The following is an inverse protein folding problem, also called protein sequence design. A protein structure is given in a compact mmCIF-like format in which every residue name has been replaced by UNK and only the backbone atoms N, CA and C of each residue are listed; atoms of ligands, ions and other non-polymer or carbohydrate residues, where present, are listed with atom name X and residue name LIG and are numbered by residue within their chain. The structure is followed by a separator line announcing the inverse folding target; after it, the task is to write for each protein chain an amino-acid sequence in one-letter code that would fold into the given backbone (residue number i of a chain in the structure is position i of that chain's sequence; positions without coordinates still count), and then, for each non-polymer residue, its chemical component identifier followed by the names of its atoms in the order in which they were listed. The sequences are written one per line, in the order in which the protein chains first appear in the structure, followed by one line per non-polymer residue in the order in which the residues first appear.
data_IF_498058178345
#
_entry.id   IF_498058178345
#
_cell.length_a   1.000
_cell.length_b   1.000
_cell.length_c   1.000
_cell.angle_alpha   90.00
_cell.angle_beta   90.00
_cell.angle_gamma   90.00
#
_symmetry.space_group_name_H-M   'P 1'
#
loop_
_entity.id
_entity.type
_entity.pdbx_description
1 polymer ?
#
# COMPACT_ATOMS: atom_id res chain seq x y z
N UNK A 1 8.77 14.62 30.99
CA UNK A 1 7.91 14.52 29.99
C UNK A 1 7.92 13.45 29.15
N UNK A 2 6.88 12.81 28.84
CA UNK A 2 6.68 11.84 27.90
C UNK A 2 7.36 10.84 27.83
N UNK A 3 7.70 9.58 28.88
CA UNK A 3 7.77 8.34 28.35
C UNK A 3 6.41 7.67 28.02
N UNK A 4 4.86 8.11 28.20
CA UNK A 4 3.51 7.95 28.10
C UNK A 4 3.45 8.07 26.67
N UNK A 5 3.74 9.62 26.22
CA UNK A 5 3.73 10.04 24.76
C UNK A 5 4.04 9.14 23.81
N UNK A 6 5.49 8.66 24.83
CA UNK A 6 6.42 7.52 23.13
C UNK A 6 5.65 6.49 23.16
N UNK A 7 4.95 6.08 24.47
CA UNK A 7 4.13 4.53 24.58
C UNK A 7 2.91 4.54 24.19
N UNK A 8 2.26 5.41 24.21
CA UNK A 8 1.13 5.78 22.75
C UNK A 8 1.19 6.14 21.31
N UNK A 9 2.62 6.16 20.99
CA UNK A 9 3.59 6.23 20.00
C UNK A 9 3.57 4.81 19.00
N UNK A 10 4.06 4.59 20.46
CA UNK A 10 4.57 2.73 19.77
C UNK A 10 2.97 1.89 19.48
N UNK A 11 2.20 2.10 20.55
CA UNK A 11 0.84 1.52 20.54
C UNK A 11 0.14 1.99 19.52
N UNK A 12 0.14 3.12 18.66
CA UNK A 12 -0.86 3.58 17.62
C UNK A 12 0.31 2.88 16.40
N UNK A 13 1.71 3.50 16.60
CA UNK A 13 2.54 2.54 15.54
C UNK A 13 2.25 0.72 15.36
N UNK A 14 1.73 -0.20 16.53
CA UNK A 14 1.65 -1.21 16.02
C UNK A 14 0.48 -1.85 15.59
N UNK A 15 -0.78 -0.63 15.74
CA UNK A 15 -1.72 -1.20 15.17
C UNK A 15 -1.85 -0.75 13.69
N UNK A 16 -1.08 -0.04 13.01
CA UNK A 16 -1.15 0.00 12.22
C UNK A 16 -0.36 -0.90 11.03
N UNK A 17 0.04 -1.57 11.97
CA UNK A 17 1.22 -3.09 11.29
C UNK A 17 0.50 -3.94 11.54
N UNK A 18 -0.83 -4.16 11.17
CA UNK A 18 -1.67 -5.46 11.38
C UNK A 18 -1.70 -5.39 9.59
N UNK A 19 -0.85 -6.30 9.34
CA UNK A 19 -1.41 -7.08 7.78
C UNK A 19 -2.23 -7.82 7.93
N UNK A 20 -3.66 -7.78 6.97
CA UNK A 20 -4.10 -8.41 6.55
C UNK A 20 -3.65 -9.72 6.03
N UNK A 21 -4.15 -11.26 7.12
CA UNK A 21 -3.96 -12.53 6.40
C UNK A 21 -3.80 -12.78 5.39
N UNK A 22 -4.69 -11.94 4.49
CA UNK A 22 -5.27 -12.42 3.44
C UNK A 22 -4.80 -11.50 2.54
N UNK A 23 -3.61 -10.71 2.43
CA UNK A 23 -2.82 -10.16 1.36
C UNK A 23 -1.47 -10.36 1.91
N UNK A 24 -0.72 -10.17 0.73
CA UNK A 24 1.17 -10.50 0.21
C UNK A 24 1.22 -9.10 -0.49
N UNK A 25 2.21 -8.03 0.45
CA UNK A 25 2.69 -6.70 -0.23
C UNK A 25 4.17 -6.95 -1.04
N UNK A 26 4.22 -6.43 -2.21
CA UNK A 26 5.48 -6.27 -2.91
C UNK A 26 6.01 -4.85 -3.45
N UNK A 27 6.96 -4.38 -2.78
CA UNK A 27 7.21 -3.27 -3.29
C UNK A 27 8.82 -2.65 -3.87
N UNK A 28 9.04 -2.36 -4.63
CA UNK A 28 10.27 -1.88 -5.61
C UNK A 28 10.10 0.03 -5.20
N UNK A 29 11.73 -0.45 -4.77
CA UNK A 29 11.72 1.53 -4.75
C UNK A 29 13.01 2.23 -5.95
N UNK A 30 12.75 3.35 -5.89
CA UNK A 30 14.02 4.25 -6.86
C UNK A 30 14.21 3.39 -8.01
N UNK A 31 12.74 3.49 -8.75
CA UNK A 31 13.07 3.15 -10.13
C UNK A 31 13.25 4.19 -10.71
N UNK A 32 14.49 4.12 -11.83
CA UNK A 32 14.63 5.56 -12.77
C UNK A 32 13.56 5.18 -14.00
N UNK A 33 12.30 6.10 -13.86
CA UNK A 33 11.24 5.70 -14.75
C UNK A 33 10.17 7.22 -14.46
N UNK A 34 9.37 7.45 -14.47
CA UNK A 34 8.48 8.78 -14.46
C UNK A 34 7.22 7.78 -14.18
N UNK A 35 6.66 8.11 -13.23
CA UNK A 35 5.50 7.43 -12.70
C UNK A 35 4.27 6.86 -13.70
N UNK A 36 4.20 8.11 -14.77
CA UNK A 36 3.29 7.92 -15.88
C UNK A 36 3.75 6.59 -16.71
N UNK A 37 4.98 6.91 -16.79
CA UNK A 37 4.79 5.75 -17.80
C UNK A 37 4.95 4.13 -17.15
N UNK A 38 5.46 4.17 -16.32
CA UNK A 38 4.63 2.80 -15.04
C UNK A 38 2.83 2.79 -14.88
N UNK A 39 2.73 3.85 -14.36
CA UNK A 39 0.93 3.68 -14.20
C UNK A 39 0.52 2.94 -15.43
N UNK A 40 0.53 3.36 -16.42
CA UNK A 40 0.11 3.15 -17.99
C UNK A 40 0.18 1.77 -17.73
N UNK A 41 1.44 0.86 -17.72
CA UNK A 41 1.39 -0.29 -17.54
C UNK A 41 0.68 -1.12 -15.95
N UNK A 42 0.61 -0.68 -15.10
CA UNK A 42 -0.14 -0.55 -13.58
C UNK A 42 -1.56 -0.75 -13.75
N UNK A 43 -1.89 0.29 -14.25
CA UNK A 43 -3.91 0.29 -14.64
C UNK A 43 -4.02 -1.17 -15.66
N UNK A 44 -3.39 -1.43 -16.19
CA UNK A 44 -3.92 -2.47 -17.14
C UNK A 44 -4.12 -4.14 -16.53
N UNK A 45 -3.01 -4.43 -15.10
CA UNK A 45 -3.02 -5.33 -14.53
C UNK A 45 -4.02 -4.96 -13.43
N UNK A 46 -4.29 -4.24 -13.04
CA UNK A 46 -5.28 -3.88 -11.48
C UNK A 46 -6.29 -5.00 -11.45
N UNK A 47 -6.92 -5.95 -10.74
CA UNK A 47 -7.82 -7.02 -10.48
C UNK A 47 -7.78 -8.00 -11.48
N UNK A 48 -6.85 -8.42 -12.10
CA UNK A 48 -6.71 -9.61 -13.28
C UNK A 48 -5.67 -10.17 -11.85
N UNK A 49 -6.19 -11.92 -12.69
CA UNK A 49 -5.69 -12.95 -11.78
C UNK A 49 -3.65 -12.86 -12.22
N UNK A 50 -3.14 -13.51 -11.42
CA UNK A 50 -1.75 -13.97 -11.38
C UNK A 50 -1.38 -14.22 -12.87
N UNK A 51 -1.74 -15.18 -13.37
CA UNK A 51 -1.67 -15.76 -14.75
C UNK A 51 -1.85 -15.07 -15.53
N UNK A 52 -2.96 -14.26 -15.97
CA UNK A 52 -3.38 -13.53 -16.71
C UNK A 52 -2.60 -12.08 -17.14
N UNK A 53 -2.05 -11.63 -15.96
CA UNK A 53 -0.84 -10.61 -15.52
C UNK A 53 0.21 -10.89 -15.97
N UNK A 54 1.01 -12.06 -15.97
CA UNK A 54 2.10 -12.72 -16.79
C UNK A 54 2.14 -12.51 -18.03
N UNK A 55 1.17 -13.05 -18.62
CA UNK A 55 0.58 -13.14 -19.96
C UNK A 55 0.54 -11.53 -20.65
N UNK A 56 -0.16 -10.90 -20.29
CA UNK A 56 -0.39 -9.53 -20.41
C UNK A 56 1.24 -8.38 -20.63
N UNK A 57 2.12 -8.92 -19.36
CA UNK A 57 3.10 -8.16 -18.90
C UNK A 57 4.22 -8.80 -20.37
N UNK A 58 3.94 -9.99 -20.56
CA UNK A 58 4.58 -10.54 -21.53
C UNK A 58 4.63 -9.54 -23.09
N UNK A 59 3.54 -9.79 -23.06
CA UNK A 59 3.27 -9.18 -25.01
C UNK A 59 2.60 -7.71 -24.82
N UNK A 60 3.09 -6.85 -23.51
CA UNK A 60 3.00 -5.61 -23.54
C UNK A 60 4.61 -5.05 -24.65
N UNK A 61 4.33 -3.93 -24.86
CA UNK A 61 5.38 -3.39 -25.84
C UNK A 61 5.98 -1.78 -25.27
N UNK A 62 5.58 -1.99 -23.27
CA UNK A 62 6.38 -1.08 -22.82
C UNK A 62 7.23 -1.29 -21.99
N UNK A 63 8.54 -0.23 -22.42
CA UNK A 63 9.81 -0.79 -21.90
C UNK A 63 9.79 -0.84 -19.77
N UNK A 64 8.34 -0.64 -19.66
CA UNK A 64 7.79 -0.42 -17.95
C UNK A 64 7.90 -1.70 -17.52
N UNK A 65 7.19 -2.50 -18.49
CA UNK A 65 6.52 -3.87 -17.79
C UNK A 65 7.62 -4.37 -17.37
N UNK A 66 9.43 -4.20 -17.30
CA UNK A 66 10.04 -5.20 -17.16
C UNK A 66 10.23 -5.49 -15.62
N UNK A 67 10.38 -4.15 -15.27
CA UNK A 67 10.54 -3.91 -13.68
C UNK A 67 9.10 -4.33 -12.71
N UNK A 68 8.06 -4.16 -13.40
CA UNK A 68 6.42 -4.89 -12.97
C UNK A 68 6.77 -6.67 -12.92
N UNK A 69 6.78 -6.76 -14.46
CA UNK A 69 7.24 -8.37 -14.55
C UNK A 69 8.17 -8.84 -13.21
N UNK A 70 9.13 -8.10 -12.66
CA UNK A 70 9.71 -9.15 -11.89
C UNK A 70 9.48 -8.63 -10.68
N UNK A 71 8.65 -8.03 -10.32
CA UNK A 71 7.98 -7.30 -9.23
C UNK A 71 7.07 -8.63 -8.96
N UNK A 72 5.89 -8.27 -10.10
CA UNK A 72 4.81 -9.59 -9.67
C UNK A 72 5.08 -10.95 -8.90
N UNK A 73 6.24 -11.24 -10.37
CA UNK A 73 7.03 -12.97 -9.93
C UNK A 73 7.86 -12.67 -8.43
N UNK A 74 7.63 -11.86 -8.15
CA UNK A 74 8.84 -11.54 -6.58
C UNK A 74 7.47 -11.80 -5.27
N UNK A 75 6.41 -10.82 -5.62
CA UNK A 75 5.17 -10.89 -4.78
C UNK A 75 4.28 -12.16 -5.16
N UNK A 76 4.61 -13.18 -6.07
CA UNK A 76 3.49 -14.68 -5.85
C UNK A 76 4.97 -15.69 -5.50
N UNK A 77 6.39 -14.86 -5.47
CA UNK A 77 7.23 -15.97 -4.33
C UNK A 77 6.99 -15.48 -2.67
N UNK A 78 7.21 -14.26 -2.68
CA UNK A 78 6.63 -13.87 -1.45
C UNK A 78 5.26 -14.40 -0.67
N UNK A 79 4.05 -14.79 -1.79
CA UNK A 79 3.20 -15.22 -1.27
C UNK A 79 2.84 -16.83 -0.74
N UNK A 80 3.28 -17.40 -1.49
CA UNK A 80 4.29 -19.02 -1.91
C UNK A 80 4.23 -19.21 -0.15
N UNK A 81 6.01 -18.52 -0.32
CA UNK A 81 6.56 -18.76 1.25
C UNK A 81 5.61 -18.29 2.57
N UNK A 82 5.53 -16.93 2.27
CA UNK A 82 5.06 -16.50 3.69
C UNK A 82 3.89 -16.85 4.14
N UNK A 83 2.69 -16.87 3.34
CA UNK A 83 1.28 -17.46 3.30
C UNK A 83 1.28 -18.13 2.53
N UNK A 84 1.75 -19.84 2.33
CA UNK A 84 1.50 -20.51 1.28
C UNK A 84 -0.13 -20.19 0.57
N UNK A 85 0.12 -19.34 -0.08
CA UNK A 85 -0.82 -18.94 -1.42
C UNK A 85 -0.52 -19.85 -2.71
N UNK A 86 -1.68 -20.46 -3.42
CA UNK A 86 -1.36 -20.77 -4.36
C UNK A 86 -1.25 -19.85 -5.18
N UNK A 87 -0.63 -20.31 -6.51
CA UNK A 87 -0.13 -19.09 -7.37
C UNK A 87 -1.73 -18.56 -8.28
N UNK A 88 -2.35 -20.08 -8.67
CA UNK A 88 -3.51 -20.06 -9.41
C UNK A 88 -4.58 -19.15 -8.91
N UNK A 89 -4.88 -19.55 -7.60
CA UNK A 89 -6.07 -18.46 -7.14
C UNK A 89 -5.50 -17.11 -6.05
N UNK A 90 -4.25 -16.37 -6.63
CA UNK A 90 -3.68 -15.28 -6.75
C UNK A 90 -4.28 -14.14 -7.86
N UNK A 91 -4.74 -12.88 -7.19
CA UNK A 91 -5.70 -11.83 -7.83
C UNK A 91 -4.77 -10.73 -7.30
N UNK A 92 -4.38 -9.54 -7.75
CA UNK A 92 -3.44 -8.42 -7.59
C UNK A 92 -5.37 -7.73 -7.25
N UNK A 93 -5.15 -7.49 -6.07
CA UNK A 93 -5.92 -6.74 -5.17
C UNK A 93 -5.87 -4.94 -5.54
N UNK A 94 -4.60 -4.65 -5.59
CA UNK A 94 -4.07 -3.70 -5.59
C UNK A 94 -2.48 -3.32 -6.21
N UNK A 95 -2.46 -2.17 -6.95
CA UNK A 95 -1.59 -1.86 -8.00
C UNK A 95 -1.59 -0.46 -7.91
N UNK A 96 -0.14 0.08 -7.04
CA UNK A 96 -0.11 1.97 -7.02
C UNK A 96 1.64 1.86 -7.54
N UNK A 97 1.32 3.44 -8.03
CA UNK A 97 2.80 3.99 -8.29
C UNK A 97 2.83 5.19 -7.87
N UNK A 98 3.33 5.38 -6.90
CA UNK A 98 4.03 6.88 -6.20
C UNK A 98 5.03 7.35 -6.82
N UNK A 99 5.27 8.88 -7.21
CA UNK A 99 6.41 9.53 -7.66
C UNK A 99 7.62 9.50 -6.66
N UNK A 100 8.68 9.16 -6.59
CA UNK A 100 9.66 9.53 -6.06
C UNK A 100 10.71 10.50 -6.03
N UNK A 101 12.13 10.54 -5.73
CA UNK A 101 12.93 11.37 -5.77
C UNK A 101 13.42 12.21 -6.91
N UNK A 102 13.32 13.33 -7.32
CA UNK A 102 13.31 13.83 -8.27
C UNK A 102 14.58 14.60 -8.60
N UNK A 103 15.50 13.63 -9.62
CA UNK A 103 17.15 14.69 -9.52
C UNK A 103 17.33 15.67 -10.67
N UNK A 104 17.27 17.22 -10.48
CA UNK A 104 17.55 17.82 -11.47
C UNK A 104 18.71 18.08 -12.09
N UNK A 105 18.87 18.20 -13.16
CA UNK A 105 20.25 18.89 -13.79
C UNK A 105 20.20 20.02 -14.66
N UNK A 106 21.03 20.64 -14.54
CA UNK A 106 20.89 21.78 -15.75
C UNK A 106 21.33 21.68 -17.30
N UNK A 107 20.60 21.96 -17.90
CA UNK A 107 21.02 22.22 -19.27
C UNK A 107 20.99 23.26 -19.75
N UNK A 108 22.02 23.45 -20.77
CA UNK A 108 22.44 24.69 -20.95
C UNK A 108 22.09 24.94 -22.20
N UNK A 109 21.11 26.45 -22.31
CA UNK A 109 20.43 26.79 -23.75
C UNK A 109 20.55 27.79 -24.65
N UNK A 110 20.49 28.18 -25.71
CA UNK A 110 20.49 30.01 -26.23
C UNK A 110 20.63 30.64 -25.50
N UNK A 111 21.54 31.80 -26.11
CA UNK A 111 21.41 33.40 -25.17
C UNK A 111 21.33 32.98 -23.49
N UNK A 112 22.38 32.59 -23.17
CA UNK A 112 22.81 32.39 -21.53
C UNK A 112 21.98 31.69 -21.12
N UNK A 113 20.94 30.86 -21.49
CA UNK A 113 19.87 30.30 -20.24
C UNK A 113 20.25 29.57 -20.04
N UNK A 114 19.74 28.51 -18.97
CA UNK A 114 19.84 27.32 -18.46
C UNK A 114 18.32 26.53 -18.27
N UNK A 115 17.80 25.53 -17.93
CA UNK A 115 16.41 24.68 -17.50
C UNK A 115 17.07 23.91 -17.02
N UNK A 116 16.36 23.40 -15.87
CA UNK A 116 16.75 21.86 -15.33
C UNK A 116 15.72 20.84 -16.09
N UNK A 117 16.50 19.84 -16.29
CA UNK A 117 16.31 18.54 -16.63
C UNK A 117 15.65 17.66 -15.11
N UNK A 118 14.40 17.20 -15.31
CA UNK A 118 13.85 16.43 -14.13
C UNK A 118 14.36 14.96 -14.38
N UNK A 119 15.05 14.29 -13.93
CA UNK A 119 15.00 12.58 -13.97
C UNK A 119 13.97 12.15 -12.33
N UNK A 120 13.32 11.98 -12.45
CA UNK A 120 12.21 11.38 -11.88
C UNK A 120 12.35 9.79 -11.62
N UNK A 121 12.35 9.35 -10.11
CA UNK A 121 11.96 7.79 -9.77
C UNK A 121 10.95 7.79 -9.72
N UNK A 122 10.85 6.65 -8.98
CA UNK A 122 9.07 5.86 -8.73
C UNK A 122 9.08 4.90 -7.82
N UNK A 123 8.04 4.87 -7.35
CA UNK A 123 8.21 3.28 -6.22
C UNK A 123 6.63 3.05 -6.93
N UNK A 124 6.75 1.57 -6.30
CA UNK A 124 5.67 0.66 -7.26
C UNK A 124 5.32 -0.68 -5.88
N UNK A 125 3.86 -0.12 -6.24
CA UNK A 125 3.65 -1.40 -4.87
C UNK A 125 2.69 -2.29 -5.72
N UNK A 126 2.64 -3.60 -5.31
CA UNK A 126 1.33 -4.21 -5.56
C UNK A 126 1.06 -5.23 -4.40
N UNK A 127 -0.20 -5.24 -4.13
CA UNK A 127 -0.54 -6.33 -3.31
C UNK A 127 -1.46 -7.51 -4.08
N UNK A 128 -1.13 -8.59 -3.54
CA UNK A 128 -1.79 -9.63 -4.14
C UNK A 128 -2.58 -10.14 -3.05
N UNK A 129 -3.79 -10.83 -3.39
CA UNK A 129 -4.91 -11.23 -1.97
C UNK A 129 -5.59 -12.79 -3.12
N UNK A 130 -5.34 -13.64 -2.43
CA UNK A 130 -5.64 -15.39 -2.14
C UNK A 130 -7.79 -14.72 -2.47
N UNK A 131 -7.86 -15.31 -3.79
CA UNK A 131 -8.92 -15.40 -3.87
C UNK A 131 -9.48 -16.57 -3.30
N UNK A 132 -9.38 -17.63 -2.62
CA UNK A 132 -9.60 -18.81 -2.24
C UNK A 132 -10.40 -18.65 -0.64
N UNK A 133 -9.56 -17.76 0.12
CA UNK A 133 -9.92 -17.11 1.20
C UNK A 133 -11.03 -16.15 1.35
N UNK A 134 -12.03 -17.11 2.06
CA UNK A 134 -13.48 -15.71 2.36
C UNK A 134 -12.59 -14.69 3.34
N UNK A 135 -13.36 -13.75 3.67
CA UNK A 135 -12.79 -12.93 4.36
C UNK A 135 -13.48 -13.26 5.59
N UNK A 136 -12.55 -13.52 6.84
CA UNK A 136 -13.24 -14.19 8.40
C UNK A 136 -14.34 -12.57 8.67
N UNK A 137 -15.38 -13.55 9.55
CA UNK A 137 -16.06 -12.95 10.43
C UNK A 137 -15.58 -11.66 10.96
N UNK A 138 -13.86 -11.83 11.28
CA UNK A 138 -13.37 -10.61 12.09
C UNK A 138 -13.11 -9.54 11.37
N UNK A 139 -12.65 -9.93 9.79
CA UNK A 139 -12.46 -8.92 8.82
C UNK A 139 -13.94 -8.08 8.19
N UNK A 140 -14.99 -9.34 8.23
CA UNK A 140 -15.78 -8.55 7.87
C UNK A 140 -16.66 -7.05 9.19
N UNK A 141 -16.53 -7.78 10.19
CA UNK A 141 -16.88 -6.84 11.78
C UNK A 141 -15.63 -5.76 11.78
N UNK A 142 -14.16 -5.41 11.43
CA UNK A 142 -13.52 -4.61 11.07
C UNK A 142 -13.75 -3.76 9.90
N UNK A 143 -14.27 -4.03 8.84
CA UNK A 143 -14.60 -3.16 7.84
C UNK A 143 -15.95 -2.56 8.16
N UNK A 144 -17.44 -3.07 8.76
CA UNK A 144 -18.06 -2.57 9.13
C UNK A 144 -17.93 -1.35 10.28
N UNK A 145 -16.62 -1.44 11.35
CA UNK A 145 -16.18 -0.44 12.41
C UNK A 145 -16.17 0.30 11.86
N UNK A 146 -16.02 0.52 10.48
CA UNK A 146 -15.45 1.78 9.86
C UNK A 146 -16.30 2.74 9.02
N UNK A 147 -17.71 2.07 9.04
CA UNK A 147 -18.82 2.41 8.75
C UNK A 147 -19.35 3.49 10.07
N UNK A 148 -19.74 2.88 10.87
CA UNK A 148 -20.12 2.37 12.16
C UNK A 148 -19.31 3.55 13.43
N UNK A 149 -19.16 5.11 12.91
CA UNK A 149 -18.33 6.21 13.49
C UNK A 149 -19.79 6.91 13.94
N UNK A 150 -20.76 6.29 14.55
CA UNK A 150 -22.07 7.01 15.21
C UNK A 150 -22.09 7.29 16.12
N UNK A 151 -22.38 8.99 15.98
CA UNK A 151 -22.24 10.08 17.00
C UNK A 151 -22.72 9.61 18.13
N UNK A 152 -23.93 9.05 18.56
CA UNK A 152 -24.47 8.15 19.60
C UNK A 152 -23.77 7.35 20.57
N UNK A 153 -22.60 6.43 19.69
CA UNK A 153 -22.00 5.53 20.43
C UNK A 153 -20.54 5.82 20.88
N UNK A 154 -20.10 7.50 19.88
CA UNK A 154 -18.51 7.94 20.62
C UNK A 154 -19.26 8.94 21.69
N UNK A 155 -21.03 9.47 22.00
CA UNK A 155 -21.18 10.48 23.01
C UNK A 155 -21.00 9.51 24.30
N UNK A 156 -22.02 8.23 23.96
CA UNK A 156 -21.70 7.23 25.33
C UNK A 156 -20.12 7.49 25.72
N UNK A 157 -19.21 6.68 25.20
CA UNK A 157 -18.02 6.70 25.57
C UNK A 157 -17.65 7.50 26.02
N UNK A 158 -17.22 8.68 25.32
CA UNK A 158 -16.78 9.94 25.97
C UNK A 158 -17.64 10.13 27.09
N UNK A 159 -19.10 10.00 27.65
CA UNK A 159 -19.59 10.63 28.91
C UNK A 159 -18.90 9.10 30.07
N UNK A 160 -19.34 8.00 29.79
CA UNK A 160 -18.83 6.94 31.08
C UNK A 160 -17.19 7.57 30.74
N UNK A 161 -16.13 7.58 29.92
CA UNK A 161 -14.99 8.22 30.08
C UNK A 161 -14.49 9.63 31.16
N UNK A 162 -15.87 10.07 31.06
CA UNK A 162 -16.03 11.56 32.26
C UNK A 162 -16.40 11.24 33.05
N UNK A 163 -17.01 10.05 33.41
CA UNK A 163 -17.86 9.34 34.79
C UNK A 163 -16.20 8.95 35.32
N UNK A 164 -15.63 8.25 34.66
CA UNK A 164 -14.60 7.48 35.12
C UNK A 164 -13.26 8.45 35.93
N UNK A 165 -13.27 9.36 35.27
CA UNK A 165 -12.12 10.36 35.08
C UNK A 165 -12.76 11.41 37.03
N UNK A 166 -13.88 11.73 36.96
CA UNK A 166 -14.98 11.77 38.02
C UNK A 166 -14.47 11.46 39.26
N UNK A 167 -14.93 9.69 39.54
CA UNK A 167 -15.14 8.95 40.09
C UNK A 167 -13.14 8.79 40.95
N UNK A 168 -12.08 9.01 40.35
CA UNK A 168 -10.50 8.53 40.49
C UNK A 168 -10.51 9.79 40.95
N UNK A 169 -10.80 11.05 40.42
CA UNK A 169 -10.63 12.42 41.67
C UNK A 169 -11.75 12.84 42.71
N UNK A 170 -12.09 11.66 43.19
CA UNK A 170 -12.70 11.90 44.34
C UNK A 170 -12.07 11.16 45.56
N UNK A 171 -10.98 10.61 44.92
CA UNK A 171 -10.19 9.71 45.82
C UNK A 171 -9.27 9.76 45.89
#
# INVERSE_FOLDING_TARGET
MSKWRKWKKTLKKQKMKRSSSTQVQALAQRICMSAHKARRVIDQIRGHSYEKTLMLLELMPYRAFYPIFKLVYSAAANASHNKSFNEADSVISKAEVNGGTIVKKLKPRARGRSYPIERPACHIIIVLKDSSKKKTDQDIFLETKNVWRDPIIERYIEKEREREKKRWVKK
#
